data_IF_542217930506
#
_entry.id   IF_542217930506
#
_cell.length_a   1.000
_cell.length_b   1.000
_cell.length_c   1.000
_cell.angle_alpha   90.00
_cell.angle_beta   90.00
_cell.angle_gamma   90.00
#
_symmetry.space_group_name_H-M   'P 1'
#
loop_
_entity.id
_entity.type
_entity.pdbx_description
1 polymer ?
#
# COMPACT_ATOMS: atom_id res chain seq x y z
N UNK A 1 12.65 17.38 -13.00
CA UNK A 1 12.58 16.63 -12.24
C UNK A 1 12.08 15.86 -11.83
N UNK A 2 12.00 15.52 -11.27
CA UNK A 2 11.84 14.65 -10.55
C UNK A 2 11.05 13.89 -10.44
N UNK A 3 10.87 13.27 -10.52
CA UNK A 3 10.20 12.32 -10.28
C UNK A 3 9.79 11.64 -9.30
N UNK A 4 10.83 11.84 -8.26
CA UNK A 4 10.40 10.86 -6.96
C UNK A 4 10.31 12.25 -6.01
N UNK A 5 9.29 12.78 -5.81
CA UNK A 5 8.63 13.11 -4.65
C UNK A 5 9.51 13.30 -3.30
N UNK A 6 10.28 13.57 -2.93
CA UNK A 6 10.49 13.21 -1.09
C UNK A 6 9.26 13.06 -0.60
N UNK A 7 9.00 11.91 0.81
CA UNK A 7 8.29 11.80 0.72
C UNK A 7 6.42 11.46 0.73
N UNK A 8 7.03 10.65 -0.98
CA UNK A 8 5.78 10.40 -1.27
C UNK A 8 6.17 8.66 -1.43
N UNK A 9 4.89 8.24 -1.64
CA UNK A 9 4.99 6.64 -1.81
C UNK A 9 4.12 6.17 -2.82
N UNK A 10 3.98 5.32 -3.92
CA UNK A 10 3.33 4.83 -4.75
C UNK A 10 2.40 3.70 -4.10
N UNK A 11 1.78 3.48 -4.18
CA UNK A 11 0.41 2.64 -3.72
C UNK A 11 -0.14 1.38 -4.83
N UNK A 12 0.05 0.45 -5.12
CA UNK A 12 -0.78 -0.46 -5.68
C UNK A 12 -1.58 -1.15 -5.67
N UNK A 13 -2.74 -1.33 -5.99
CA UNK A 13 -3.98 -2.20 -5.36
C UNK A 13 -3.62 -3.47 -6.60
N UNK A 14 -4.19 -4.58 -6.10
CA UNK A 14 -4.48 -5.56 -7.55
C UNK A 14 -5.99 -6.30 -6.73
N UNK A 15 -6.42 -7.03 -8.00
CA UNK A 15 -7.75 -7.98 -8.30
C UNK A 15 -8.54 -6.84 -7.54
N UNK A 16 -9.28 -7.43 -6.77
CA UNK A 16 -10.46 -7.00 -6.06
C UNK A 16 -10.48 -5.89 -5.65
N UNK A 17 -8.94 -5.04 -5.00
CA UNK A 17 -8.71 -4.42 -3.88
C UNK A 17 -8.93 -2.80 -4.82
N UNK A 18 -8.38 -3.21 -5.91
CA UNK A 18 -8.23 -1.95 -7.60
C UNK A 18 -10.12 -1.65 -7.75
N UNK A 19 -10.98 -3.60 -8.05
CA UNK A 19 -12.37 -3.08 -8.40
C UNK A 19 -12.62 -1.96 -7.29
N UNK A 20 -12.34 -2.40 -5.97
CA UNK A 20 -13.07 -1.83 -4.56
C UNK A 20 -12.80 -0.40 -4.65
N UNK A 21 -11.99 0.00 -4.74
CA UNK A 21 -11.10 1.55 -5.06
C UNK A 21 -11.50 2.37 -6.03
N UNK A 22 -11.75 1.20 -7.24
CA UNK A 22 -11.62 2.21 -8.23
C UNK A 22 -10.19 3.41 -8.92
N UNK A 23 -9.64 2.61 -8.59
CA UNK A 23 -7.75 2.89 -9.21
C UNK A 23 -6.92 1.50 -8.85
N UNK A 24 -6.16 1.52 -9.69
CA UNK A 24 -4.76 0.56 -9.72
C UNK A 24 -3.95 1.18 -8.74
N UNK A 25 -3.02 2.21 -9.26
CA UNK A 25 -2.46 3.11 -9.14
C UNK A 25 -2.34 4.38 -8.31
N UNK A 26 -1.57 4.95 -7.31
CA UNK A 26 -1.71 6.22 -6.74
C UNK A 26 -0.29 6.76 -6.37
N UNK A 27 0.19 7.84 -5.96
CA UNK A 27 1.39 8.56 -5.66
C UNK A 27 0.53 9.03 -4.59
N UNK A 28 0.79 8.49 -3.17
CA UNK A 28 0.32 9.17 -1.83
C UNK A 28 1.82 9.84 -1.39
N UNK A 29 1.18 11.47 -0.99
CA UNK A 29 2.38 11.56 0.20
C UNK A 29 2.49 10.95 1.57
N UNK A 30 3.44 11.00 2.31
CA UNK A 30 3.72 10.38 3.48
C UNK A 30 4.05 11.58 4.29
N UNK A 31 3.51 11.22 5.20
CA UNK A 31 3.69 12.32 6.68
C UNK A 31 5.14 12.13 7.31
N UNK A 32 5.57 13.42 7.96
CA UNK A 32 7.55 13.49 7.62
C UNK A 32 7.59 12.34 8.80
N UNK A 33 6.90 11.56 9.67
CA UNK A 33 6.75 10.86 10.56
C UNK A 33 6.56 9.51 10.35
N UNK A 34 7.40 8.44 10.72
CA UNK A 34 7.56 7.10 10.30
C UNK A 34 6.02 6.61 10.30
N UNK A 35 5.81 5.53 9.52
CA UNK A 35 4.44 5.39 8.85
C UNK A 35 4.38 3.76 8.78
N UNK A 36 4.00 3.19 8.83
CA UNK A 36 3.46 1.93 8.66
C UNK A 36 2.55 1.66 7.35
N UNK A 37 2.47 0.17 6.44
CA UNK A 37 1.71 -0.11 5.52
C UNK A 37 -0.06 -0.28 5.84
N UNK A 38 -0.15 -0.27 7.06
CA UNK A 38 -1.06 -0.47 7.74
C UNK A 38 -2.06 1.21 7.91
N UNK A 39 -0.85 2.00 8.12
CA UNK A 39 -1.36 3.08 8.81
C UNK A 39 -1.19 3.68 7.08
N UNK A 40 -1.23 3.80 5.67
CA UNK A 40 -1.00 3.65 4.58
C UNK A 40 -2.65 2.92 4.32
N UNK A 41 -3.08 2.15 4.72
CA UNK A 41 -3.78 0.96 4.56
C UNK A 41 -5.07 1.83 4.97
N UNK A 42 -4.89 2.33 6.10
CA UNK A 42 -6.51 3.10 6.86
C UNK A 42 -6.55 4.61 5.99
N UNK A 43 -5.67 4.97 5.28
CA UNK A 43 -5.38 6.15 5.38
C UNK A 43 -6.59 6.48 3.89
N UNK A 44 -6.18 5.03 2.99
CA UNK A 44 -7.03 4.89 1.44
C UNK A 44 -8.39 4.79 2.08
N UNK A 45 -8.69 4.26 3.40
CA UNK A 45 -10.67 4.04 3.07
C UNK A 45 -10.79 3.18 2.98
N UNK A 46 -10.22 1.79 2.51
CA UNK A 46 -10.57 0.89 2.12
C UNK A 46 -11.39 -0.58 2.89
N UNK A 47 -11.59 0.43 3.92
CA UNK A 47 -12.21 -0.70 5.30
C UNK A 47 -11.04 -1.10 6.42
N UNK A 48 -11.81 -2.03 7.19
CA UNK A 48 -10.94 -3.01 7.96
C UNK A 48 -9.58 -3.59 7.55
N UNK A 49 -8.43 -3.36 8.22
CA UNK A 49 -7.33 -4.51 7.62
C UNK A 49 -7.85 -6.06 7.47
N UNK A 50 -7.55 -6.91 7.33
CA UNK A 50 -8.24 -8.56 7.21
C UNK A 50 -7.22 -9.07 7.41
N UNK A 51 -6.60 -9.74 8.31
CA UNK A 51 -5.81 -10.62 8.08
C UNK A 51 -5.15 -11.82 7.13
N UNK A 52 -6.29 -11.71 5.92
CA UNK A 52 -6.28 -12.41 4.71
C UNK A 52 -5.55 -11.25 3.65
N UNK A 53 -5.14 -10.34 4.14
CA UNK A 53 -4.81 -9.27 3.05
C UNK A 53 -3.09 -9.44 3.19
N UNK A 54 -2.80 -9.09 2.09
CA UNK A 54 -1.26 -9.17 2.21
C UNK A 54 -0.69 -7.65 1.56
N UNK A 55 0.56 -7.80 2.13
CA UNK A 55 1.69 -6.51 2.04
C UNK A 55 2.81 -6.66 1.15
N UNK A 56 3.29 -6.15 0.58
CA UNK A 56 4.21 -6.04 -0.31
C UNK A 56 5.04 -4.51 -0.54
N UNK A 57 6.26 -4.51 -0.13
CA UNK A 57 7.13 -3.27 -0.43
C UNK A 57 8.15 -3.71 -1.06
N UNK A 58 8.57 -2.87 -2.26
CA UNK A 58 9.40 -3.41 -3.38
C UNK A 58 9.21 -4.69 -4.18
N UNK A 59 8.07 -5.17 -4.01
CA UNK A 59 7.80 -6.42 -4.30
C UNK A 59 8.32 -7.85 -3.15
N UNK A 60 8.56 -7.41 -2.04
CA UNK A 60 9.03 -7.97 -1.10
C UNK A 60 7.39 -7.96 -0.22
N UNK A 61 7.32 -9.87 0.31
CA UNK A 61 6.19 -9.57 1.14
C UNK A 61 6.58 -9.43 2.89
N UNK A 62 5.85 -8.38 2.99
CA UNK A 62 6.17 -7.53 4.35
C UNK A 62 5.11 -8.04 5.61
N UNK A 63 4.85 -7.77 7.12
CA UNK A 63 4.15 -7.06 7.96
C UNK A 63 3.37 -6.04 7.57
N UNK A 64 1.97 -5.78 7.83
CA UNK A 64 1.89 -4.75 7.75
C UNK A 64 2.09 -3.53 8.76
N UNK A 65 2.66 -4.02 10.16
CA UNK A 65 3.43 -3.00 10.63
C UNK A 65 5.00 -2.58 9.88
N UNK A 66 5.17 -3.06 8.87
CA UNK A 66 6.60 -2.54 8.50
C UNK A 66 6.09 -1.38 7.86
N UNK A 67 7.43 -0.57 8.41
CA UNK A 67 7.55 1.04 8.21
C UNK A 67 8.00 1.22 6.40
N UNK A 68 7.36 2.49 6.43
CA UNK A 68 6.85 2.91 4.78
C UNK A 68 7.93 3.87 4.37
N UNK A 69 9.08 3.25 3.40
CA UNK A 69 9.90 4.51 3.57
C UNK A 69 9.71 5.57 1.91
N UNK A 70 10.08 6.34 2.16
CA UNK A 70 9.55 7.77 0.53
C UNK A 70 10.24 6.96 -0.35
N UNK A 71 9.59 6.91 -1.68
CA UNK A 71 10.17 6.29 -2.92
C UNK A 71 9.17 4.69 -2.71
N UNK A 72 9.47 4.32 -2.01
CA UNK A 72 8.68 2.92 -1.97
C UNK A 72 7.56 2.23 -2.67
N UNK A 73 7.48 1.58 -3.29
CA UNK A 73 6.12 0.52 -3.86
C UNK A 73 5.51 -0.11 -3.11
N UNK A 74 4.32 0.39 -2.68
CA UNK A 74 3.77 -0.25 -1.62
C UNK A 74 2.08 -0.88 -2.53
N UNK A 75 2.33 -2.23 -1.98
CA UNK A 75 1.55 -2.91 -2.96
C UNK A 75 0.19 -3.96 -1.99
N UNK A 76 -0.56 -3.11 -2.19
CA UNK A 76 -1.73 -4.38 -1.70
C UNK A 76 -2.29 -5.70 -2.09
N UNK A 77 -2.46 -6.71 -1.59
CA UNK A 77 -3.04 -7.88 -1.95
C UNK A 77 -3.83 -8.29 -1.70
N UNK A 78 -4.91 -8.51 -2.16
CA UNK A 78 -6.66 -9.78 -1.21
C UNK A 78 -5.74 -10.86 -1.51
N UNK A 79 -6.63 -11.62 -0.88
CA UNK A 79 -6.67 -12.93 -0.31
C UNK A 79 -6.67 -13.88 -1.67
N UNK A 80 -5.92 -14.81 -1.46
CA UNK A 80 -6.07 -15.79 -2.33
C UNK A 80 -6.87 -16.75 -2.14
N UNK A 81 -8.22 -16.77 -3.56
CA UNK A 81 -8.63 -18.01 -3.19
C UNK A 81 -8.52 -18.60 -3.64
N UNK A 82 -7.53 -19.92 -3.46
CA UNK A 82 -7.10 -20.91 -3.99
C UNK A 82 -7.64 -22.12 -4.71
N UNK A 83 -8.51 -21.57 -4.89
CA UNK A 83 -8.98 -22.86 -5.55
C UNK A 83 -8.98 -23.34 -5.64
#
# INVERSE_FOLDING_TARGET
MSEAEPGSVRVLLFAALSDQAGWQERTMPLAAQPVTALQVWQALGLGPWSSSLRVAINQTLVEPDHLVQPGDELAFLPPFTGG
#
